data_IF_775629028263
#
_entry.id   IF_775629028263
#
_cell.length_a   1.000
_cell.length_b   1.000
_cell.length_c   1.000
_cell.angle_alpha   90.00
_cell.angle_beta   90.00
_cell.angle_gamma   90.00
#
_symmetry.space_group_name_H-M   'P 1'
#
loop_
_entity.id
_entity.type
_entity.pdbx_description
1 polymer ?
#
# COMPACT_ATOMS: atom_id res chain seq x y z
N UNK A 1 26.11 4.19 -84.48
CA UNK A 1 27.29 4.17 -82.94
C UNK A 1 26.28 4.11 -81.65
N UNK A 2 24.74 4.53 -81.65
CA UNK A 2 23.82 4.48 -80.76
C UNK A 2 22.77 3.78 -80.23
N UNK A 3 22.99 2.12 -80.61
CA UNK A 3 21.93 1.06 -80.03
C UNK A 3 22.86 0.52 -78.74
N UNK A 4 23.90 0.68 -78.64
CA UNK A 4 24.38 -0.25 -77.83
C UNK A 4 24.51 0.22 -76.37
N UNK A 5 24.35 1.54 -75.95
CA UNK A 5 24.22 2.60 -74.93
C UNK A 5 22.97 2.59 -74.22
N UNK A 6 21.85 2.46 -75.09
CA UNK A 6 20.20 2.45 -74.26
C UNK A 6 19.98 1.06 -73.65
N UNK A 7 20.64 -0.48 -74.23
CA UNK A 7 20.64 -1.60 -73.61
C UNK A 7 21.34 -1.72 -72.08
N UNK A 8 22.23 -0.78 -72.02
CA UNK A 8 22.99 -0.89 -71.15
C UNK A 8 22.27 -0.05 -69.66
N UNK A 9 21.98 0.98 -70.20
CA UNK A 9 21.08 1.76 -69.19
C UNK A 9 19.60 1.00 -68.95
N UNK A 10 18.91 0.46 -69.88
CA UNK A 10 17.64 -0.37 -69.12
C UNK A 10 18.14 -1.74 -68.48
N UNK A 11 19.19 -2.35 -68.61
CA UNK A 11 19.29 -3.67 -68.09
C UNK A 11 19.60 -3.14 -66.50
N UNK A 12 20.31 -1.63 -66.05
CA UNK A 12 20.79 -1.50 -64.76
C UNK A 12 19.53 -0.63 -63.68
N UNK A 13 18.46 -0.44 -64.94
CA UNK A 13 17.64 0.19 -64.08
C UNK A 13 16.47 -1.26 -63.78
N UNK A 14 16.41 -2.01 -64.81
CA UNK A 14 15.88 -2.94 -64.34
C UNK A 14 15.82 -3.95 -62.96
N UNK A 15 17.48 -4.15 -62.61
CA UNK A 15 18.09 -5.00 -61.65
C UNK A 15 18.24 -3.69 -60.52
N UNK A 16 18.25 -2.52 -60.24
CA UNK A 16 17.98 -1.58 -59.25
C UNK A 16 16.58 -1.60 -59.02
N UNK A 17 15.56 -1.73 -60.00
CA UNK A 17 14.08 -1.93 -59.49
C UNK A 17 13.73 -2.76 -58.76
N UNK A 18 14.30 -4.28 -59.17
CA UNK A 18 14.26 -5.48 -58.46
C UNK A 18 14.90 -5.35 -57.67
N UNK A 19 15.94 -5.00 -56.93
CA UNK A 19 16.30 -5.00 -55.50
C UNK A 19 15.66 -4.02 -54.58
N UNK A 20 15.16 -3.15 -55.01
CA UNK A 20 14.10 -2.40 -54.25
C UNK A 20 12.76 -3.11 -53.85
N UNK A 21 12.30 -3.68 -54.61
CA UNK A 21 10.81 -4.55 -54.83
C UNK A 21 11.50 -5.78 -53.75
N UNK A 22 12.44 -6.15 -53.95
CA UNK A 22 13.00 -7.58 -52.86
C UNK A 22 13.15 -6.58 -51.71
N UNK A 23 13.82 -5.63 -51.50
CA UNK A 23 14.34 -5.01 -50.18
C UNK A 23 12.63 -4.37 -49.42
N UNK A 24 11.37 -4.33 -50.07
CA UNK A 24 10.29 -3.79 -49.55
C UNK A 24 9.64 -5.11 -49.26
N UNK A 25 9.64 -6.28 -50.49
CA UNK A 25 9.41 -7.84 -49.95
C UNK A 25 9.47 -8.02 -49.03
N UNK A 26 10.87 -7.90 -48.57
CA UNK A 26 11.34 -8.63 -46.81
C UNK A 26 11.03 -7.58 -45.69
N UNK A 27 11.04 -6.38 -45.86
CA UNK A 27 10.05 -5.56 -44.99
C UNK A 27 8.48 -5.72 -44.94
N UNK A 28 7.92 -6.47 -45.79
CA UNK A 28 6.43 -6.69 -45.90
C UNK A 28 6.29 -7.84 -45.14
N UNK A 29 7.44 -8.75 -45.18
CA UNK A 29 7.33 -10.11 -44.50
C UNK A 29 7.39 -10.07 -43.41
N UNK A 30 8.47 -9.36 -42.35
CA UNK A 30 8.51 -9.39 -41.45
C UNK A 30 7.13 -8.06 -40.16
N UNK A 31 6.61 -7.59 -41.32
CA UNK A 31 5.77 -6.69 -41.26
C UNK A 31 4.46 -7.46 -40.58
N UNK A 32 4.08 -8.39 -41.86
CA UNK A 32 3.07 -9.12 -42.21
C UNK A 32 2.67 -10.05 -40.90
N UNK A 33 3.77 -10.88 -41.03
CA UNK A 33 3.96 -11.69 -39.73
C UNK A 33 3.87 -11.64 -38.30
N UNK A 34 3.80 -10.09 -38.14
CA UNK A 34 3.54 -9.45 -37.14
C UNK A 34 2.34 -8.84 -36.79
N UNK A 35 1.35 -8.89 -37.69
CA UNK A 35 -0.12 -8.17 -38.10
C UNK A 35 -1.49 -9.75 -37.95
N UNK A 36 -1.53 -10.33 -36.62
CA UNK A 36 -2.40 -11.08 -36.30
C UNK A 36 -1.98 -12.21 -35.31
N UNK A 37 -0.65 -11.69 -34.34
CA UNK A 37 -0.42 -12.80 -33.30
C UNK A 37 -0.75 -11.94 -32.25
N UNK A 38 -1.06 -11.49 -31.36
CA UNK A 38 -0.72 -10.71 -30.24
C UNK A 38 0.63 -10.59 -29.66
N UNK A 39 1.50 -9.97 -29.98
CA UNK A 39 2.94 -10.10 -29.37
C UNK A 39 3.13 -8.51 -28.52
N UNK A 40 3.86 -9.15 -27.23
CA UNK A 40 4.10 -7.80 -26.70
C UNK A 40 5.38 -7.24 -26.79
N UNK A 41 6.22 -7.86 -27.59
CA UNK A 41 7.24 -7.32 -28.14
C UNK A 41 7.42 -6.11 -28.43
N UNK A 42 6.78 -5.04 -29.04
CA UNK A 42 6.81 -3.78 -29.53
C UNK A 42 6.64 -2.80 -27.76
N UNK A 43 6.02 -3.21 -26.99
CA UNK A 43 6.12 -2.30 -25.86
C UNK A 43 7.00 -2.68 -25.22
N UNK A 44 7.44 -4.04 -25.05
CA UNK A 44 8.88 -4.58 -24.13
C UNK A 44 10.30 -3.81 -24.76
N UNK A 45 9.92 -3.45 -25.97
CA UNK A 45 10.96 -2.91 -26.53
C UNK A 45 11.31 -1.02 -26.16
N UNK A 46 10.36 -0.69 -26.06
CA UNK A 46 10.44 0.29 -25.52
C UNK A 46 10.83 0.37 -23.68
N UNK A 47 10.06 -0.09 -22.69
CA UNK A 47 9.92 -0.06 -21.26
C UNK A 47 10.84 -0.82 -20.55
N UNK A 48 11.67 -2.12 -21.30
CA UNK A 48 12.95 -2.64 -20.42
C UNK A 48 14.14 -1.78 -20.60
N UNK A 49 14.24 -1.01 -20.98
CA UNK A 49 15.56 0.00 -21.01
C UNK A 49 14.95 0.73 -19.22
N UNK A 50 14.17 1.02 -19.25
CA UNK A 50 14.17 1.77 -17.98
C UNK A 50 14.09 0.75 -16.61
N UNK A 51 14.35 -0.85 -17.31
CA UNK A 51 14.44 -1.57 -15.89
C UNK A 51 15.66 -2.62 -15.52
N UNK A 52 16.36 -1.70 -14.75
CA UNK A 52 17.74 -2.25 -14.29
C UNK A 52 18.12 -3.15 -13.45
N UNK A 53 19.36 -3.90 -13.23
CA UNK A 53 19.91 -4.50 -12.63
C UNK A 53 20.07 -4.03 -11.71
N UNK A 54 19.80 -4.20 -9.85
CA UNK A 54 20.47 -3.68 -8.85
C UNK A 54 21.43 -5.30 -7.85
N UNK A 55 22.28 -4.67 -7.77
CA UNK A 55 23.12 -5.54 -6.95
C UNK A 55 23.45 -4.99 -5.53
N UNK A 56 23.90 -5.33 -4.51
CA UNK A 56 23.86 -5.11 -2.95
C UNK A 56 25.28 -5.89 -2.47
N UNK A 57 25.87 -5.41 -1.91
CA UNK A 57 27.23 -5.79 -1.03
C UNK A 57 27.06 -5.43 0.44
N UNK A 58 26.57 -6.65 1.50
CA UNK A 58 26.63 -5.83 3.02
C UNK A 58 27.82 -6.68 3.42
N UNK A 59 28.20 -6.00 4.36
CA UNK A 59 29.53 -5.87 5.53
C UNK A 59 29.42 -6.92 6.18
N UNK A 60 30.25 -8.29 6.23
CA UNK A 60 29.43 -9.04 7.46
C UNK A 60 30.19 -8.60 8.18
N UNK A 61 29.44 -9.16 9.67
CA UNK A 61 29.78 -8.68 11.16
C UNK A 61 31.45 -9.95 11.26
N UNK A 62 32.18 -9.35 11.80
CA UNK A 62 33.12 -10.02 12.08
C UNK A 62 33.35 -11.48 12.68
N UNK A 63 31.78 -11.35 13.57
CA UNK A 63 31.63 -13.09 14.42
C UNK A 63 31.16 -14.02 13.33
N UNK A 64 31.36 -13.66 12.08
CA UNK A 64 30.49 -14.75 11.12
C UNK A 64 31.20 -15.13 9.90
N UNK A 65 32.97 -14.41 10.50
CA UNK A 65 33.61 -15.18 9.49
C UNK A 65 34.33 -15.96 9.61
N UNK A 66 33.68 -17.26 9.70
CA UNK A 66 34.12 -18.55 9.73
C UNK A 66 35.76 -18.80 9.21
N UNK A 67 36.58 -19.67 9.45
CA UNK A 67 37.76 -19.67 8.85
C UNK A 67 37.64 -20.90 7.55
N UNK A 68 36.20 -20.83 6.58
CA UNK A 68 36.07 -22.06 5.66
C UNK A 68 36.01 -20.44 4.27
N UNK A 69 36.03 -19.80 4.21
CA UNK A 69 35.51 -18.21 3.51
C UNK A 69 36.45 -17.15 3.64
N UNK A 70 38.12 -17.68 3.65
CA UNK A 70 38.97 -16.88 3.09
C UNK A 70 38.73 -15.92 1.92
N UNK A 71 37.88 -15.11 1.28
CA UNK A 71 37.68 -14.69 0.35
C UNK A 71 36.59 -13.90 0.09
N UNK A 72 35.39 -13.66 0.50
CA UNK A 72 34.85 -12.48 0.45
C UNK A 72 33.88 -11.89 1.18
N UNK A 73 34.58 -11.12 2.04
CA UNK A 73 33.99 -10.40 3.14
C UNK A 73 32.87 -9.39 3.04
N UNK A 74 31.94 -9.84 1.95
CA UNK A 74 30.29 -9.54 1.64
C UNK A 74 29.57 -10.25 1.40
N UNK A 75 28.63 -10.10 1.75
CA UNK A 75 27.40 -10.85 1.40
C UNK A 75 27.06 -10.48 -0.05
N UNK A 76 26.22 -11.11 -0.77
CA UNK A 76 25.73 -10.04 -2.34
C UNK A 76 24.36 -10.23 -2.17
N UNK A 77 23.21 -9.32 -2.24
CA UNK A 77 22.15 -9.74 -3.05
C UNK A 77 21.52 -9.15 -4.00
N UNK A 78 20.62 -9.15 -4.72
CA UNK A 78 20.35 -8.60 -6.45
C UNK A 78 18.55 -8.64 -6.16
N UNK A 79 18.46 -7.65 -6.96
CA UNK A 79 17.13 -7.39 -7.02
C UNK A 79 16.74 -6.54 -8.55
N UNK A 80 15.97 -6.10 -8.98
CA UNK A 80 15.74 -5.30 -10.06
C UNK A 80 15.01 -3.66 -9.48
N UNK A 81 15.66 -2.84 -10.47
CA UNK A 81 14.76 -1.20 -9.95
C UNK A 81 14.46 -0.72 -11.45
N UNK A 82 13.79 0.28 -11.32
CA UNK A 82 12.72 0.93 -12.68
C UNK A 82 13.43 2.53 -12.48
N UNK A 83 13.77 3.18 -13.54
CA UNK A 83 14.28 4.32 -14.10
C UNK A 83 13.60 4.89 -14.14
N UNK A 84 13.07 6.17 -13.10
CA UNK A 84 11.59 6.64 -13.20
C UNK A 84 11.45 8.45 -12.97
N UNK A 85 13.29 8.85 -13.10
CA UNK A 85 13.39 10.31 -13.50
C UNK A 85 15.16 10.40 -14.29
N UNK A 86 15.11 10.40 -15.80
CA UNK A 86 15.95 9.92 -16.31
C UNK A 86 17.24 11.39 -16.37
N UNK A 87 16.27 12.85 -16.20
CA UNK A 87 17.49 13.77 -16.10
C UNK A 87 17.73 13.59 -14.53
N UNK A 88 17.35 13.15 -13.82
CA UNK A 88 17.96 13.26 -12.46
C UNK A 88 18.55 12.06 -12.26
N UNK A 89 18.33 10.77 -12.37
CA UNK A 89 19.23 9.55 -12.45
C UNK A 89 18.56 9.24 -11.32
N UNK A 90 17.26 9.01 -11.02
CA UNK A 90 16.61 8.47 -10.39
C UNK A 90 15.70 7.22 -10.55
N UNK A 91 16.09 6.30 -9.24
CA UNK A 91 15.15 5.31 -9.76
C UNK A 91 14.85 4.50 -8.60
N UNK A 92 13.71 3.82 -8.22
CA UNK A 92 12.97 3.27 -7.84
C UNK A 92 13.23 1.88 -7.68
N UNK A 93 13.47 1.39 -6.24
CA UNK A 93 13.44 -0.17 -5.71
C UNK A 93 12.66 -0.95 -4.73
N UNK A 94 12.49 -1.92 -4.16
CA UNK A 94 12.32 -2.46 -2.87
C UNK A 94 13.44 -1.69 -1.89
N UNK A 95 13.05 -1.37 -0.41
CA UNK A 95 13.37 -1.04 0.72
C UNK A 95 14.37 -2.58 0.95
N UNK A 96 13.54 -3.80 0.94
CA UNK A 96 14.37 -5.37 1.55
C UNK A 96 15.70 -5.19 0.64
N UNK A 97 15.72 -5.19 -0.76
CA UNK A 97 16.13 -5.18 -1.91
C UNK A 97 17.92 -4.22 -1.55
N UNK A 98 17.73 -3.15 -0.55
CA UNK A 98 19.26 -2.48 -0.27
C UNK A 98 19.35 -1.96 1.32
N UNK A 99 18.08 -2.75 1.97
CA UNK A 99 18.47 -2.85 3.13
C UNK A 99 20.17 -3.43 3.77
N UNK A 100 20.38 -2.58 4.87
CA UNK A 100 21.93 -3.19 5.21
C UNK A 100 23.46 -3.03 4.18
N UNK A 101 22.67 -2.52 3.01
CA UNK A 101 23.85 -2.21 1.68
C UNK A 101 24.63 -1.37 2.11
N UNK A 102 25.88 -1.72 1.91
CA UNK A 102 27.37 -0.86 1.87
C UNK A 102 27.71 0.05 0.88
N UNK A 103 27.03 -1.09 -0.68
CA UNK A 103 27.36 -0.79 -2.00
C UNK A 103 26.60 -0.61 -2.26
N UNK A 104 26.10 0.12 -3.50
CA UNK A 104 24.85 -0.87 -4.57
C UNK A 104 25.21 0.18 -5.68
N UNK A 105 25.10 -1.30 -6.41
CA UNK A 105 25.47 -0.93 -7.94
C UNK A 105 24.30 -1.47 -9.25
N UNK A 106 24.24 -0.95 -10.09
CA UNK A 106 23.30 -0.58 -10.58
C UNK A 106 23.94 -0.93 -12.15
N UNK A 107 23.40 -1.91 -13.04
CA UNK A 107 23.38 -2.75 -14.52
C UNK A 107 22.13 -2.38 -15.64
N UNK A 108 22.56 -1.10 -16.17
CA UNK A 108 21.66 -0.84 -17.11
C UNK A 108 21.24 -1.88 -18.37
N UNK A 109 20.73 -1.98 -19.41
CA UNK A 109 20.61 -2.82 -20.05
C UNK A 109 21.35 -2.42 -21.22
N UNK A 110 21.80 -1.68 -21.71
CA UNK A 110 23.24 -1.53 -22.71
C UNK A 110 24.68 -2.03 -21.87
N UNK A 111 24.30 -2.90 -20.59
CA UNK A 111 25.62 -3.04 -19.70
C UNK A 111 26.27 -1.98 -19.29
N UNK A 112 25.66 -0.80 -19.14
CA UNK A 112 27.05 0.02 -18.47
C UNK A 112 26.22 -0.27 -16.51
N UNK A 113 27.42 -0.55 -16.07
CA UNK A 113 27.71 -0.65 -14.55
C UNK A 113 27.81 0.77 -14.07
N UNK A 114 26.93 1.34 -13.12
CA UNK A 114 26.93 2.52 -12.21
C UNK A 114 27.09 2.06 -10.68
N UNK A 115 27.21 3.48 -9.80
CA UNK A 115 27.57 3.12 -8.84
C UNK A 115 26.28 4.17 -8.16
N UNK A 116 25.66 3.64 -7.25
CA UNK A 116 24.52 4.07 -6.98
C UNK A 116 24.48 4.94 -5.58
N UNK A 117 23.69 5.56 -5.53
CA UNK A 117 23.62 6.60 -3.79
C UNK A 117 22.20 6.19 -3.05
N UNK A 118 22.38 6.10 -2.22
CA UNK A 118 20.71 5.93 -1.71
C UNK A 118 20.60 7.38 -0.91
N UNK A 119 19.20 7.53 -1.49
CA UNK A 119 18.74 8.98 -1.25
C UNK A 119 18.07 8.76 0.13
N UNK A 120 17.14 7.68 0.08
CA UNK A 120 16.13 7.17 1.15
C UNK A 120 15.70 5.64 1.10
N UNK A 121 14.86 5.28 1.64
CA UNK A 121 14.23 4.67 2.09
C UNK A 121 13.23 4.15 3.17
N UNK A 122 12.01 3.12 2.43
CA UNK A 122 10.83 3.64 3.91
C UNK A 122 10.57 2.05 3.88
N UNK A 123 10.72 1.18 5.45
CA UNK A 123 10.32 0.27 5.22
C UNK A 123 8.75 -0.13 5.48
N UNK A 124 7.97 0.76 5.90
CA UNK A 124 6.75 0.51 5.95
C UNK A 124 5.70 0.24 4.49
N UNK A 125 6.13 0.80 3.28
CA UNK A 125 6.28 0.97 2.03
C UNK A 125 6.75 -0.15 1.22
N UNK A 126 8.01 -0.52 1.73
CA UNK A 126 8.77 -1.41 1.33
C UNK A 126 9.28 -0.49 0.46
N UNK A 127 9.60 0.67 -0.40
CA UNK A 127 10.27 1.65 -0.98
C UNK A 127 11.70 2.37 -0.75
N UNK A 128 12.36 2.37 -1.77
CA UNK A 128 13.55 2.80 -1.97
C UNK A 128 14.14 3.75 -3.22
N UNK A 129 14.49 4.48 -3.09
CA UNK A 129 14.97 5.46 -4.17
C UNK A 129 16.34 5.71 -4.12
N UNK A 130 16.82 5.26 -5.17
CA UNK A 130 18.68 5.74 -5.70
C UNK A 130 18.82 6.36 -6.89
N UNK A 131 19.69 7.32 -6.89
CA UNK A 131 20.13 8.19 -7.58
C UNK A 131 21.43 7.41 -8.30
N UNK A 132 21.80 7.76 -9.77
CA UNK A 132 22.88 7.36 -10.14
C UNK A 132 23.32 8.60 -11.09
N UNK A 133 24.51 8.71 -11.37
CA UNK A 133 25.18 10.09 -12.57
C UNK A 133 25.36 9.21 -13.86
N UNK A 134 24.56 9.42 -14.87
CA UNK A 134 24.48 9.19 -15.83
C UNK A 134 23.74 9.11 -17.57
N UNK A 135 24.20 9.69 -18.30
CA UNK A 135 23.75 10.28 -19.66
C UNK A 135 22.55 8.98 -20.20
N UNK A 136 21.86 9.74 -20.94
CA UNK A 136 21.13 8.59 -22.30
C UNK A 136 20.29 7.46 -21.39
N UNK A 137 19.66 8.13 -19.88
CA UNK A 137 19.10 6.79 -19.62
C UNK A 137 17.49 7.03 -20.00
N UNK A 138 16.80 6.49 -20.00
CA UNK A 138 15.17 6.12 -20.46
C UNK A 138 14.12 6.07 -19.00
N UNK A 139 13.35 6.68 -18.68
CA UNK A 139 12.20 6.84 -17.65
C UNK A 139 11.09 6.23 -18.17
N UNK A 140 10.53 5.82 -17.28
CA UNK A 140 8.81 4.88 -17.46
C UNK A 140 7.86 5.97 -17.09
N UNK A 141 6.84 6.06 -17.47
CA UNK A 141 5.81 7.10 -17.57
C UNK A 141 4.92 6.40 -16.13
N UNK A 142 4.25 6.86 -15.57
CA UNK A 142 3.29 6.13 -14.45
C UNK A 142 2.37 6.46 -15.51
N UNK A 143 1.01 5.11 -14.63
CA UNK A 143 -0.10 4.80 -14.94
C UNK A 143 -0.89 6.13 -14.00
N UNK A 144 -2.00 6.44 -14.58
CA UNK A 144 -3.71 6.77 -13.66
C UNK A 144 -3.76 5.81 -12.78
N UNK A 145 -3.52 5.07 -11.18
CA UNK A 145 -4.29 3.93 -11.07
C UNK A 145 -5.66 3.67 -10.82
N UNK A 146 -5.77 4.89 -10.72
CA UNK A 146 -7.80 5.51 -10.44
C UNK A 146 -8.60 4.33 -11.58
N UNK A 147 -7.71 4.29 -13.05
CA UNK A 147 -8.30 3.51 -13.87
C UNK A 147 -7.86 2.23 -14.03
N UNK A 148 -7.26 1.66 -13.00
CA UNK A 148 -6.97 0.10 -13.11
C UNK A 148 -7.98 -0.28 -12.76
N UNK A 149 -8.38 -1.59 -12.87
CA UNK A 149 -9.30 -2.66 -12.63
C UNK A 149 -8.80 -4.04 -12.42
N UNK A 150 -9.49 -4.99 -11.85
CA UNK A 150 -9.83 -6.12 -11.39
C UNK A 150 -9.61 -6.99 -13.02
N UNK A 151 -9.26 -7.79 -13.39
CA UNK A 151 -9.11 -8.05 -14.70
C UNK A 151 -8.32 -7.28 -15.90
N UNK A 152 -7.69 -6.78 -15.82
CA UNK A 152 -6.98 -5.77 -16.32
C UNK A 152 -5.31 -6.40 -16.55
N UNK A 153 -5.35 -6.57 -18.00
CA UNK A 153 -3.79 -7.28 -18.61
C UNK A 153 -2.30 -6.33 -17.66
N UNK A 154 -1.55 -6.58 -17.39
CA UNK A 154 -0.67 -6.62 -17.00
C UNK A 154 0.92 -7.31 -17.59
N UNK A 155 2.29 -6.99 -17.05
CA UNK A 155 2.98 -7.03 -17.30
C UNK A 155 4.28 -6.88 -16.38
N UNK A 156 4.76 -8.03 -15.55
CA UNK A 156 5.77 -7.70 -15.03
C UNK A 156 7.51 -7.66 -15.20
N UNK A 157 8.35 -7.30 -14.99
CA UNK A 157 9.70 -6.99 -15.90
C UNK A 157 10.57 -6.68 -14.72
N UNK A 158 11.43 -7.63 -14.27
CA UNK A 158 12.70 -7.97 -13.22
C UNK A 158 13.59 -7.76 -14.74
N UNK A 159 15.06 -8.07 -14.21
CA UNK A 159 16.42 -7.79 -14.33
C UNK A 159 17.22 -8.70 -13.15
N UNK A 160 17.28 -10.06 -12.99
CA UNK A 160 17.72 -10.68 -12.14
C UNK A 160 19.15 -11.09 -11.89
N UNK A 161 19.98 -10.64 -11.10
CA UNK A 161 21.14 -10.95 -11.83
C UNK A 161 21.79 -10.43 -12.97
N UNK A 162 21.70 -9.54 -13.68
CA UNK A 162 21.49 -8.97 -14.53
C UNK A 162 22.34 -10.24 -15.87
N UNK A 163 21.63 -11.27 -15.87
CA UNK A 163 22.14 -12.56 -16.92
C UNK A 163 20.95 -12.16 -17.97
N UNK A 164 19.89 -11.37 -18.12
CA UNK A 164 18.86 -11.23 -19.35
C UNK A 164 17.56 -10.47 -18.02
N UNK A 165 16.45 -9.60 -18.95
CA UNK A 165 15.40 -9.01 -18.45
C UNK A 165 14.39 -10.39 -18.50
N UNK A 166 14.04 -10.96 -17.24
CA UNK A 166 12.71 -11.82 -17.12
C UNK A 166 11.36 -10.79 -17.38
N UNK A 167 10.49 -11.28 -17.98
CA UNK A 167 8.89 -10.99 -18.17
C UNK A 167 8.10 -11.95 -17.96
N UNK A 168 6.91 -11.95 -17.14
CA UNK A 168 5.61 -12.20 -17.30
C UNK A 168 4.76 -11.50 -17.66
N UNK A 169 3.48 -12.13 -17.62
CA UNK A 169 2.10 -11.89 -17.76
C UNK A 169 0.87 -12.47 -17.10
N UNK A 170 0.06 -11.44 -16.53
CA UNK A 170 -0.92 -11.50 -15.76
C UNK A 170 -2.18 -11.08 -16.09
N UNK A 171 -2.84 -10.58 -14.87
CA UNK A 171 -3.97 -9.93 -14.95
C UNK A 171 -3.91 -8.82 -13.13
N UNK A 172 -4.47 -7.96 -13.09
CA UNK A 172 -4.77 -7.32 -11.97
C UNK A 172 -6.17 -8.48 -11.15
N UNK A 173 -5.45 -9.17 -10.33
CA UNK A 173 -6.16 -10.20 -9.41
C UNK A 173 -6.85 -9.46 -8.67
N UNK A 174 -6.60 -8.48 -7.82
CA UNK A 174 -7.49 -8.02 -6.79
C UNK A 174 -6.33 -6.54 -6.67
N UNK A 175 -7.33 -5.61 -6.05
CA UNK A 175 -6.49 -4.32 -5.79
C UNK A 175 -6.79 -3.84 -4.53
N UNK A 176 -6.09 -2.96 -3.35
CA UNK A 176 -6.01 -3.16 -1.99
C UNK A 176 -6.10 -4.13 -1.00
N UNK A 177 -5.38 -4.95 -1.66
CA UNK A 177 -4.43 -5.82 -0.94
C UNK A 177 -3.37 -5.36 0.55
N UNK A 178 -3.67 -6.16 1.48
CA UNK A 178 -3.22 -5.55 2.96
C UNK A 178 -3.14 -6.92 4.11
N UNK A 179 -1.98 -6.71 4.99
CA UNK A 179 -2.10 -8.04 5.79
C UNK A 179 -1.28 -9.03 5.80
N UNK A 180 -0.49 -8.52 4.77
CA UNK A 180 0.67 -9.42 4.31
C UNK A 180 2.13 -9.31 5.52
N UNK A 181 1.93 -7.95 6.45
CA UNK A 181 3.55 -7.52 7.15
C UNK A 181 2.43 -7.01 8.01
N UNK A 182 2.06 -7.28 9.43
CA UNK A 182 1.41 -6.80 10.28
C UNK A 182 1.06 -5.10 10.96
N UNK A 183 2.46 -4.36 10.10
CA UNK A 183 3.02 -3.06 10.82
C UNK A 183 2.79 -2.43 9.41
N UNK A 184 2.98 -2.50 8.11
CA UNK A 184 2.76 -1.83 7.28
C UNK A 184 2.02 -0.95 6.60
N UNK A 185 2.41 -0.32 6.00
CA UNK A 185 1.21 0.62 4.99
C UNK A 185 1.06 -0.22 3.77
N UNK A 186 0.40 -0.65 3.82
CA UNK A 186 -0.40 -1.59 2.55
C UNK A 186 -1.17 -1.59 1.53
N UNK A 187 -1.08 -1.59 0.05
CA UNK A 187 -2.32 -1.30 -0.56
C UNK A 187 -2.21 -1.37 -1.71
N UNK A 188 -1.78 -3.10 -1.78
CA UNK A 188 -0.92 -3.74 -2.67
C UNK A 188 -2.10 -3.95 -4.28
N UNK A 189 -1.13 -3.66 -5.25
CA UNK A 189 -1.77 -4.45 -6.18
C UNK A 189 -1.65 -6.17 -6.02
N UNK A 190 -2.78 -6.99 -6.22
CA UNK A 190 -2.15 -8.27 -6.62
C UNK A 190 -2.78 -8.74 -7.78
N UNK A 191 -1.35 -9.70 -8.23
CA UNK A 191 -1.41 -9.91 -9.94
C UNK A 191 -1.30 -11.46 -9.77
N UNK A 192 -1.39 -12.43 -10.94
CA UNK A 192 -0.96 -13.71 -11.34
C UNK A 192 -0.09 -14.00 -12.06
N UNK A 193 0.98 -13.23 -12.59
CA UNK A 193 1.97 -12.69 -13.39
C UNK A 193 3.21 -13.10 -12.40
N UNK A 194 3.87 -13.92 -12.92
CA UNK A 194 4.53 -14.76 -12.28
C UNK A 194 5.53 -13.66 -11.21
N UNK A 195 5.91 -13.39 -10.49
CA UNK A 195 6.65 -12.82 -9.97
C UNK A 195 7.61 -13.48 -8.78
N UNK A 196 9.27 -13.46 -8.88
CA UNK A 196 9.96 -14.82 -8.57
C UNK A 196 10.56 -13.86 -8.11
N UNK A 197 12.13 -14.23 -7.30
CA UNK A 197 13.40 -13.81 -6.71
C UNK A 197 14.20 -13.32 -7.92
N UNK A 198 14.49 -11.99 -7.60
CA UNK A 198 14.84 -10.81 -8.85
C UNK A 198 13.76 -10.25 -9.44
N UNK A 199 13.01 -10.10 -9.56
CA UNK A 199 11.79 -9.42 -10.01
C UNK A 199 11.62 -8.31 -8.86
N UNK A 200 11.51 -8.60 -7.78
CA UNK A 200 11.64 -7.50 -6.76
C UNK A 200 12.12 -6.32 -7.17
N UNK A 201 11.47 -5.08 -7.00
CA UNK A 201 11.61 -3.76 -7.18
C UNK A 201 11.74 -3.64 -8.71
N UNK A 202 11.41 -4.29 -9.62
CA UNK A 202 10.86 -4.24 -10.98
C UNK A 202 10.13 -3.51 -11.20
N UNK A 203 9.16 -3.51 -12.09
CA UNK A 203 8.26 -2.80 -12.97
C UNK A 203 6.82 -3.55 -12.90
N UNK A 204 5.88 -3.78 -12.38
CA UNK A 204 4.55 -3.25 -13.20
C UNK A 204 3.67 -2.53 -14.11
N UNK A 205 3.32 -3.53 -15.46
CA UNK A 205 3.04 -1.90 -16.20
C UNK A 205 1.82 -2.63 -17.32
N UNK A 206 1.02 -1.63 -17.57
CA UNK A 206 0.09 -1.62 -17.82
C UNK A 206 0.42 -2.26 -19.88
N UNK A 207 -0.96 -2.73 -20.62
CA UNK A 207 -0.56 -3.29 -21.94
C UNK A 207 0.06 -1.77 -22.86
N UNK A 208 0.34 -0.56 -22.37
CA UNK A 208 0.44 0.63 -23.20
C UNK A 208 2.28 0.70 -22.52
N UNK A 209 2.34 0.03 -21.64
CA UNK A 209 3.84 0.43 -21.11
C UNK A 209 4.18 1.16 -19.63
N UNK A 210 2.84 1.87 -19.37
CA UNK A 210 2.78 2.83 -18.33
C UNK A 210 3.14 1.97 -16.89
N UNK A 211 3.73 2.49 -16.15
CA UNK A 211 4.39 1.63 -14.15
C UNK A 211 3.01 1.83 -13.33
N UNK A 212 2.26 0.85 -13.27
CA UNK A 212 1.26 0.63 -12.23
C UNK A 212 1.60 -0.13 -11.04
N UNK A 213 2.86 -0.09 -10.99
CA UNK A 213 3.19 -0.63 -9.78
C UNK A 213 4.54 -1.18 -9.53
N UNK A 214 5.60 -1.46 -8.57
CA UNK A 214 6.95 -1.96 -8.16
C UNK A 214 6.73 -3.59 -7.48
N UNK A 215 6.87 -4.42 -7.73
CA UNK A 215 6.73 -5.71 -7.98
C UNK A 215 7.51 -6.03 -6.30
N UNK A 216 6.90 -6.66 -5.69
CA UNK A 216 7.51 -6.56 -4.44
C UNK A 216 7.81 -7.99 -3.20
N UNK A 217 6.55 -8.65 -3.52
CA UNK A 217 6.20 -10.03 -2.32
C UNK A 217 5.52 -10.75 -3.07
N UNK A 218 5.87 -12.01 -2.55
CA UNK A 218 4.97 -13.18 -3.05
C UNK A 218 4.43 -13.90 -2.08
N UNK A 219 3.15 -14.53 -1.64
CA UNK A 219 2.88 -15.64 -0.86
C UNK A 219 3.12 -16.60 -1.17
N UNK A 220 4.53 -17.93 -0.57
CA UNK A 220 4.44 -18.94 -1.31
C UNK A 220 5.00 -19.77 -0.39
N UNK A 221 4.58 -21.15 -0.13
CA UNK A 221 5.49 -22.13 1.33
C UNK A 221 6.44 -22.46 0.39
N UNK A 222 7.18 -22.33 -0.71
CA UNK A 222 8.11 -23.35 -1.56
C UNK A 222 9.24 -21.63 -1.83
N UNK A 223 9.33 -20.70 -1.77
CA UNK A 223 9.51 -19.82 -2.08
C UNK A 223 10.08 -19.45 -3.85
N UNK A 224 8.82 -20.14 -4.69
CA UNK A 224 8.41 -19.41 -6.17
C UNK A 224 7.20 -19.17 -5.76
N UNK A 225 7.15 -18.29 -7.32
CA UNK A 225 4.94 -18.04 -7.85
C UNK A 225 4.61 -19.14 -7.98
N UNK A 226 3.53 -19.23 -7.01
CA UNK A 226 2.46 -19.99 -7.41
C UNK A 226 1.05 -18.97 -7.46
N UNK A 227 1.02 -18.53 -8.47
CA UNK A 227 -0.25 -16.84 -9.15
C UNK A 227 -0.20 -15.95 -7.97
N UNK A 228 -0.21 -15.90 -6.79
CA UNK A 228 0.04 -14.85 -6.07
C UNK A 228 1.19 -13.77 -5.83
N UNK A 229 1.11 -13.08 -6.55
CA UNK A 229 2.04 -11.99 -6.71
C UNK A 229 1.53 -10.21 -6.14
N UNK A 230 2.26 -9.75 -5.51
CA UNK A 230 1.94 -8.43 -4.72
C UNK A 230 3.00 -7.09 -5.87
N UNK A 231 2.52 -5.82 -6.07
CA UNK A 231 2.93 -4.86 -6.34
C UNK A 231 2.61 -3.65 -5.02
N UNK A 232 3.41 -3.04 -5.27
CA UNK A 232 3.24 -1.16 -4.13
C UNK A 232 2.81 -0.38 -5.49
N UNK A 233 1.30 -0.08 -5.57
CA UNK A 233 0.95 0.75 -6.34
C UNK A 233 1.87 1.76 -6.79
N UNK A 234 2.14 2.40 -7.85
CA UNK A 234 2.61 3.84 -8.35
C UNK A 234 1.89 4.94 -8.14
N UNK A 235 1.13 5.09 -7.44
CA UNK A 235 0.43 6.20 -6.45
C UNK A 235 1.37 6.68 -5.15
N UNK A 236 1.25 5.80 -4.63
CA UNK A 236 1.47 5.33 -3.16
C UNK A 236 2.98 5.26 -3.34
N UNK A 237 4.00 4.12 -4.30
CA UNK A 237 5.38 4.96 -4.98
C UNK A 237 5.90 6.82 -4.92
N UNK A 238 4.88 7.13 -5.99
CA UNK A 238 5.37 8.11 -5.94
C UNK A 238 5.24 9.53 -5.20
N UNK A 239 4.29 9.61 -4.29
CA UNK A 239 4.22 9.85 -2.98
C UNK A 239 5.48 9.48 -1.83
N UNK A 240 6.07 8.09 -1.95
CA UNK A 240 6.96 7.66 -0.74
C UNK A 240 8.47 8.62 -1.74
N UNK A 241 8.54 8.47 -3.43
CA UNK A 241 9.53 9.14 -3.66
C UNK A 241 9.61 10.58 -3.26
N UNK A 242 9.02 11.58 -3.33
CA UNK A 242 8.90 13.15 -2.98
C UNK A 242 9.47 12.70 -1.92
N UNK A 243 8.84 12.25 -0.65
CA UNK A 243 9.27 12.33 0.76
C UNK A 243 10.55 11.80 0.95
N UNK A 244 11.41 10.82 0.29
CA UNK A 244 12.40 10.50 -0.31
C UNK A 244 13.22 11.42 -0.43
N UNK A 245 13.47 11.93 -1.58
CA UNK A 245 13.78 13.11 -2.28
C UNK A 245 13.81 14.10 -1.34
N UNK A 246 13.31 14.42 -0.65
CA UNK A 246 13.30 16.10 -0.05
C UNK A 246 13.92 16.03 1.03
N UNK A 247 13.24 14.65 1.77
CA UNK A 247 13.63 14.65 3.58
C UNK A 247 14.72 13.47 3.62
N UNK A 248 14.69 12.55 2.65
CA UNK A 248 15.32 11.37 2.53
C UNK A 248 14.65 10.17 3.87
N UNK A 249 13.48 10.49 4.25
CA UNK A 249 12.78 9.69 5.30
C UNK A 249 11.33 9.65 4.88
N UNK A 250 10.27 8.90 5.12
CA UNK A 250 9.38 9.35 5.28
C UNK A 250 8.71 10.01 6.60
N UNK A 251 8.28 11.20 6.36
CA UNK A 251 7.46 11.55 8.02
C UNK A 251 6.08 11.23 7.91
N UNK A 252 5.92 10.68 8.61
CA UNK A 252 4.60 10.17 8.71
C UNK A 252 3.83 10.89 9.35
N UNK A 253 2.29 11.21 8.55
CA UNK A 253 1.42 12.25 8.48
C UNK A 253 0.49 11.42 9.78
N UNK A 254 -0.54 11.79 11.40
CA UNK A 254 -1.06 11.69 11.59
C UNK A 254 -2.35 12.08 12.64
N UNK A 255 -3.59 11.63 12.51
CA UNK A 255 -4.81 12.72 13.14
C UNK A 255 -4.92 12.44 14.17
N UNK A 256 -4.29 11.29 14.82
CA UNK A 256 -4.77 10.73 16.61
C UNK A 256 -5.74 10.56 16.76
N UNK A 257 -6.28 9.80 15.68
CA UNK A 257 -7.51 8.77 15.92
C UNK A 257 -7.14 7.23 16.14
N UNK A 258 -8.20 6.52 16.38
CA UNK A 258 -8.16 5.17 16.76
C UNK A 258 -9.51 4.70 15.45
N UNK A 259 -9.17 3.65 14.46
CA UNK A 259 -10.28 3.40 14.05
C UNK A 259 -10.89 2.33 13.39
N UNK A 260 -11.74 1.80 13.13
CA UNK A 260 -12.55 0.48 12.99
C UNK A 260 -12.88 0.50 11.54
N UNK A 261 -12.77 -0.69 10.61
CA UNK A 261 -13.90 -0.56 9.31
C UNK A 261 -15.37 -0.01 9.79
N UNK A 262 -16.31 0.58 9.24
CA UNK A 262 -17.56 0.71 8.93
C UNK A 262 -18.22 -0.82 8.34
N UNK A 263 -17.72 -2.11 9.02
CA UNK A 263 -19.20 -2.68 8.95
C UNK A 263 -20.91 -2.67 8.91
N UNK A 264 -21.20 -3.62 7.88
CA UNK A 264 -23.27 -3.18 7.88
C UNK A 264 -23.51 -3.24 9.32
N UNK A 265 -22.67 -4.06 10.00
CA UNK A 265 -23.49 -4.18 11.67
C UNK A 265 -23.33 -3.16 12.16
N UNK A 266 -21.83 -2.51 12.05
CA UNK A 266 -21.49 -0.95 13.21
C UNK A 266 -22.11 -0.22 12.42
N UNK A 267 -22.68 0.18 11.18
CA UNK A 267 -23.10 1.48 11.08
C UNK A 267 -24.35 1.03 11.21
N UNK A 268 -25.26 0.10 11.39
CA UNK A 268 -26.36 -0.19 11.62
C UNK A 268 -26.88 0.28 12.95
N UNK A 269 -25.63 -0.36 14.09
CA UNK A 269 -25.31 -0.20 15.40
C UNK A 269 -25.06 1.43 15.44
N UNK A 270 -24.89 2.52 14.61
CA UNK A 270 -24.70 4.00 14.52
C UNK A 270 -25.41 4.51 14.11
N UNK A 271 -26.61 3.92 13.06
CA UNK A 271 -28.02 4.14 12.84
C UNK A 271 -27.40 5.42 11.51
N UNK A 272 -26.50 5.05 10.75
CA UNK A 272 -26.02 5.92 9.51
C UNK A 272 -25.80 5.19 8.35
N UNK A 273 -26.90 5.58 7.78
CA UNK A 273 -26.58 4.84 6.15
C UNK A 273 -25.03 4.76 5.19
N UNK A 274 -24.41 4.07 5.54
CA UNK A 274 -23.16 3.94 4.41
C UNK A 274 -22.70 2.43 4.59
N UNK A 275 -22.19 2.04 3.76
CA UNK A 275 -21.52 0.78 2.87
C UNK A 275 -20.32 0.77 3.25
N UNK A 276 -19.25 1.81 3.51
CA UNK A 276 -17.75 1.85 3.36
C UNK A 276 -17.55 3.15 4.43
N UNK A 277 -16.23 3.13 4.83
CA UNK A 277 -15.62 4.30 5.45
C UNK A 277 -14.53 3.65 7.18
N UNK A 278 -14.20 4.54 7.65
CA UNK A 278 -13.31 4.27 8.98
C UNK A 278 -14.30 4.95 9.93
N UNK A 279 -14.63 4.06 11.09
CA UNK A 279 -15.43 4.68 12.63
C UNK A 279 -14.30 4.99 13.24
N UNK A 280 -14.47 6.03 13.97
CA UNK A 280 -13.68 6.61 15.19
C UNK A 280 -13.85 5.88 16.24
N UNK A 281 -13.08 5.30 16.92
CA UNK A 281 -13.64 4.63 17.80
C UNK A 281 -12.76 5.12 19.41
N UNK A 282 -11.67 6.26 18.94
CA UNK A 282 -10.42 7.04 20.13
C UNK A 282 -10.34 8.22 19.38
N UNK A 283 -10.64 9.60 20.34
CA UNK A 283 -9.89 10.37 19.49
C UNK A 283 -8.74 10.78 20.84
N UNK A 284 -7.75 11.07 20.15
CA UNK A 284 -6.11 11.59 21.31
C UNK A 284 -6.32 12.73 21.65
N UNK A 285 -6.44 13.07 22.94
CA UNK A 285 -6.60 14.62 23.82
C UNK A 285 -5.12 15.28 22.67
N UNK A 286 -5.37 16.53 22.65
CA UNK A 286 -4.40 17.62 21.97
C UNK A 286 -4.22 16.71 20.28
N UNK A 287 -4.38 16.27 19.91
CA UNK A 287 -4.71 15.87 18.40
C UNK A 287 -5.23 16.74 17.30
N UNK A 288 -4.44 16.09 16.03
CA UNK A 288 -4.65 17.20 14.94
C UNK A 288 -6.60 16.86 14.86
N UNK A 289 -7.27 15.39 14.79
CA UNK A 289 -8.47 15.14 14.93
C UNK A 289 -9.51 15.93 16.10
N UNK A 290 -9.28 15.85 17.50
CA UNK A 290 -9.68 16.86 18.22
C UNK A 290 -9.37 18.20 18.34
N UNK A 291 -8.54 19.03 17.18
CA UNK A 291 -8.52 20.28 17.10
C UNK A 291 -9.23 20.63 15.71
N UNK A 292 -9.42 20.06 15.15
CA UNK A 292 -10.49 20.19 13.92
C UNK A 292 -12.00 19.37 14.29
N UNK A 293 -12.57 19.31 15.45
CA UNK A 293 -13.92 18.65 16.22
C UNK A 293 -13.75 17.27 15.77
N UNK A 294 -13.10 16.13 15.59
CA UNK A 294 -13.64 14.95 14.96
C UNK A 294 -13.88 14.34 16.52
N UNK A 295 -15.02 13.63 16.46
CA UNK A 295 -15.97 13.25 17.77
C UNK A 295 -15.55 11.75 17.35
N UNK A 296 -15.79 10.87 18.37
CA UNK A 296 -16.44 9.61 18.90
C UNK A 296 -17.47 9.17 17.67
N UNK A 297 -17.48 8.02 17.37
CA UNK A 297 -18.61 7.71 16.48
C UNK A 297 -18.84 8.59 14.86
N UNK A 298 -17.85 8.76 14.72
CA UNK A 298 -17.94 9.61 13.29
C UNK A 298 -17.30 8.89 12.64
N UNK A 299 -18.10 8.64 11.20
CA UNK A 299 -17.95 7.84 9.91
C UNK A 299 -17.11 8.34 8.99
N UNK A 300 -15.85 8.16 8.81
CA UNK A 300 -15.13 8.94 7.85
C UNK A 300 -15.37 8.28 6.75
N UNK A 301 -15.71 8.48 5.52
CA UNK A 301 -15.95 8.34 4.41
C UNK A 301 -15.00 8.75 3.13
N UNK A 302 -14.60 10.08 3.49
CA UNK A 302 -13.91 10.81 2.20
C UNK A 302 -12.69 11.54 3.44
N UNK A 303 -11.85 11.86 2.56
CA UNK A 303 -10.53 12.63 2.71
C UNK A 303 -9.96 13.43 1.01
N UNK A 304 -9.92 14.48 1.25
CA UNK A 304 -9.71 15.87 0.22
C UNK A 304 -10.28 15.18 -0.97
N UNK A 305 -11.37 14.65 -1.04
CA UNK A 305 -12.50 13.94 -2.51
C UNK A 305 -11.91 13.18 -2.66
N UNK A 306 -11.24 12.14 -1.65
CA UNK A 306 -10.86 10.88 -2.12
C UNK A 306 -11.80 10.16 -1.47
N UNK A 307 -12.32 8.55 -1.82
CA UNK A 307 -12.89 7.98 -0.81
C UNK A 307 -12.27 6.96 -0.21
N UNK A 308 -12.81 7.16 1.12
CA UNK A 308 -12.18 5.90 1.85
C UNK A 308 -13.29 4.78 1.96
N UNK A 309 -12.67 3.50 1.92
CA UNK A 309 -13.31 2.35 2.02
C UNK A 309 -13.25 1.51 3.33
N UNK A 310 -11.96 1.89 4.18
CA UNK A 310 -12.30 1.12 5.38
C UNK A 310 -10.95 1.89 6.14
N UNK A 311 -10.94 1.58 7.28
CA UNK A 311 -9.41 2.12 8.58
C UNK A 311 -8.23 2.01 7.79
N UNK A 312 -8.07 0.87 7.41
CA UNK A 312 -6.92 0.71 6.90
C UNK A 312 -5.97 1.62 5.98
N UNK A 313 -7.50 1.72 4.78
CA UNK A 313 -6.81 2.86 3.55
C UNK A 313 -6.86 4.52 4.24
N UNK A 314 -7.83 4.36 5.39
CA UNK A 314 -7.52 6.23 5.68
C UNK A 314 -6.15 6.33 6.54
N UNK A 315 -5.71 5.32 7.01
CA UNK A 315 -4.96 5.46 7.47
C UNK A 315 -3.32 5.47 7.06
N UNK A 316 -3.37 4.26 5.42
CA UNK A 316 -2.53 4.51 4.35
C UNK A 316 -2.32 6.31 3.74
N UNK A 317 -3.49 6.56 3.63
CA UNK A 317 -3.69 7.90 2.93
C UNK A 317 -2.88 9.19 3.84
N UNK A 318 -3.58 9.46 5.24
CA UNK A 318 -3.12 9.82 6.06
C UNK A 318 -1.39 9.81 6.24
N UNK A 319 -1.16 8.51 6.80
CA UNK A 319 0.11 8.00 7.01
C UNK A 319 1.09 8.86 5.91
N UNK A 320 0.93 9.16 4.33
CA UNK A 320 1.64 9.37 3.56
C UNK A 320 1.49 11.31 3.42
N UNK A 321 0.44 11.43 3.93
CA UNK A 321 0.40 13.38 3.90
C UNK A 321 1.35 13.66 5.07
N UNK A 322 1.95 14.86 4.29
CA UNK A 322 2.92 15.66 4.99
C UNK A 322 2.27 16.03 6.42
N UNK A 323 3.21 16.70 7.29
CA UNK A 323 2.92 17.60 8.39
C UNK A 323 2.07 18.40 8.14
N UNK A 324 1.31 19.24 8.75
CA UNK A 324 1.07 20.65 8.80
C UNK A 324 0.37 20.54 7.06
N UNK A 325 0.07 19.71 6.78
CA UNK A 325 -1.01 19.62 5.57
C UNK A 325 -2.35 19.61 6.12
N UNK A 326 -3.16 20.80 5.43
CA UNK A 326 -4.48 21.22 5.69
C UNK A 326 -5.58 20.27 5.11
N UNK A 327 -6.15 19.11 5.69
CA UNK A 327 -7.05 18.45 4.82
C UNK A 327 -8.62 18.13 4.97
N UNK A 328 -9.82 18.05 3.81
CA UNK A 328 -10.72 17.85 4.31
C UNK A 328 -11.15 16.81 4.67
N UNK A 329 -12.12 16.01 5.47
CA UNK A 329 -12.43 14.90 6.02
C UNK A 329 -13.67 15.04 5.43
N UNK A 330 -14.66 14.14 5.05
CA UNK A 330 -16.08 13.90 4.95
C UNK A 330 -16.40 12.91 5.74
N UNK A 331 -17.33 13.13 6.27
CA UNK A 331 -17.82 11.91 7.31
C UNK A 331 -19.17 12.40 8.01
N UNK A 332 -19.66 11.18 8.50
CA UNK A 332 -21.02 11.29 8.88
C UNK A 332 -20.83 10.96 11.05
N UNK A 333 -21.66 12.04 11.24
CA UNK A 333 -21.92 11.86 12.53
C UNK A 333 -23.46 11.96 13.20
N UNK A 334 -23.79 11.11 14.10
CA UNK A 334 -25.90 11.10 13.92
C UNK A 334 -26.68 10.75 12.79
N UNK A 335 -25.97 9.80 11.79
CA UNK A 335 -26.85 10.11 10.35
C UNK A 335 -26.78 11.64 9.78
N UNK A 336 -25.98 12.86 9.97
CA UNK A 336 -25.68 13.67 9.02
C UNK A 336 -24.07 14.00 8.42
N UNK A 337 -24.62 14.33 7.02
CA UNK A 337 -22.75 14.27 6.52
C UNK A 337 -22.20 15.49 7.20
N UNK A 338 -21.30 15.61 7.54
CA UNK A 338 -20.45 16.75 7.70
C UNK A 338 -19.04 16.94 6.66
N UNK A 339 -18.47 17.92 6.86
CA UNK A 339 -16.80 18.27 6.37
C UNK A 339 -16.17 18.62 7.53
N UNK A 340 -14.99 17.80 8.00
CA UNK A 340 -14.51 18.82 8.89
C UNK A 340 -12.90 19.04 8.43
N UNK A 341 -12.39 20.16 8.52
CA UNK A 341 -11.09 20.35 7.98
C UNK A 341 -9.85 20.45 9.38
N UNK A 342 -9.10 19.32 8.96
CA UNK A 342 -7.61 18.95 10.11
C UNK A 342 -6.72 18.99 9.03
N UNK A 343 -5.85 19.66 10.41
CA UNK A 343 -4.71 19.62 10.03
C UNK A 343 -3.24 18.60 10.36
N UNK A 344 -3.08 17.99 9.47
CA UNK A 344 -2.28 16.53 9.50
C UNK A 344 -1.51 17.15 10.56
N UNK A 345 -1.09 15.91 12.11
CA UNK A 345 -0.07 16.21 12.53
C UNK A 345 0.66 15.23 12.23
N UNK A 346 2.50 15.45 13.34
CA UNK A 346 3.98 14.32 13.07
C UNK A 346 3.25 13.26 14.17
N UNK A 347 4.04 11.79 13.47
CA UNK A 347 3.74 10.55 14.45
C UNK A 347 5.47 10.96 14.89
N UNK A 348 5.59 11.88 15.79
CA UNK A 348 6.78 11.72 16.66
C UNK A 348 6.37 11.48 18.02
N UNK A 349 6.14 10.25 18.60
CA UNK A 349 6.48 9.45 19.70
C UNK A 349 4.92 9.09 19.99
N UNK A 350 4.66 8.24 19.86
CA UNK A 350 3.77 6.95 20.17
C UNK A 350 2.64 7.04 18.88
N UNK A 351 2.77 5.99 17.82
CA UNK A 351 2.12 5.24 17.40
C UNK A 351 1.50 4.55 18.24
N UNK A 352 -0.24 4.60 18.42
CA UNK A 352 -0.79 3.62 19.19
C UNK A 352 -1.49 2.92 17.55
N UNK A 353 -1.01 2.00 17.21
CA UNK A 353 -1.89 0.95 16.22
C UNK A 353 -2.48 0.30 17.29
N UNK A 354 -3.43 0.83 17.02
CA UNK A 354 -4.78 -0.17 17.69
C UNK A 354 -5.07 -1.04 16.30
N UNK A 355 -4.74 -1.77 16.01
CA UNK A 355 -5.13 -3.04 15.27
C UNK A 355 -6.57 -3.40 16.19
N UNK A 356 -7.57 -2.94 16.55
CA UNK A 356 -8.50 -3.16 16.90
C UNK A 356 -9.22 -4.50 15.56
N UNK A 357 -8.98 -5.60 15.62
CA UNK A 357 -9.25 -6.66 14.90
C UNK A 357 -10.58 -6.65 15.87
N UNK A 358 -11.74 -6.18 15.29
CA UNK A 358 -13.24 -6.25 16.23
C UNK A 358 -13.85 -8.16 15.87
N UNK A 359 -13.65 -8.76 16.87
CA UNK A 359 -13.86 -10.38 16.23
C UNK A 359 -15.21 -9.69 17.15
N UNK A 360 -16.60 -10.11 16.20
CA UNK A 360 -17.50 -9.68 16.50
C UNK A 360 -18.15 -10.66 17.39
N UNK A 361 -18.44 -10.19 18.91
CA UNK A 361 -18.62 -11.41 19.64
C UNK A 361 -20.16 -10.97 20.28
N UNK A 362 -21.45 -11.40 20.22
CA UNK A 362 -22.83 -10.88 20.95
C UNK A 362 -22.50 -11.22 22.25
N UNK A 363 -22.66 -10.15 23.12
CA UNK A 363 -22.79 -10.37 24.57
C UNK A 363 -21.43 -10.05 25.46
N UNK A 364 -22.12 -9.38 26.33
CA UNK A 364 -21.21 -9.32 28.00
C UNK A 364 -20.91 -9.88 28.73
N UNK A 365 -20.95 -11.29 28.05
CA UNK A 365 -20.37 -12.33 28.53
C UNK A 365 -18.71 -12.37 28.74
N UNK A 366 -19.24 -12.80 30.66
CA UNK A 366 -17.48 -12.84 31.02
C UNK A 366 -17.46 -11.64 32.01
N UNK A 367 -18.27 -10.55 32.06
CA UNK A 367 -18.00 -9.37 32.21
C UNK A 367 -19.02 -9.38 33.82
N UNK A 368 -18.39 -8.83 35.15
CA UNK A 368 -18.96 -8.24 36.30
C UNK A 368 -19.07 -7.02 36.16
N UNK A 369 -20.44 -6.46 35.89
CA UNK A 369 -20.23 -5.08 36.23
C UNK A 369 -21.22 -4.60 37.24
N UNK A 370 -20.66 -3.58 38.12
CA UNK A 370 -21.44 -2.89 39.19
C UNK A 370 -21.46 -1.39 39.00
N UNK A 371 -21.93 -0.63 39.80
CA UNK A 371 -22.70 0.77 39.39
C UNK A 371 -20.85 1.62 40.23
N UNK A 372 -21.01 2.89 39.33
CA UNK A 372 -19.27 3.04 39.63
C UNK A 372 -19.69 4.02 40.55
N UNK A 373 -19.00 4.21 41.74
CA UNK A 373 -18.56 4.67 42.75
C UNK A 373 -18.48 6.04 42.97
N UNK A 374 -18.87 7.10 43.78
CA UNK A 374 -18.66 8.68 43.82
C UNK A 374 -17.62 9.14 43.84
N UNK A 375 -16.82 8.18 44.56
CA UNK A 375 -15.44 8.69 44.40
C UNK A 375 -14.17 8.56 42.87
N UNK A 376 -15.27 7.54 42.52
CA UNK A 376 -14.10 7.11 40.55
C UNK A 376 -13.76 8.54 40.17
N UNK A 377 -12.24 8.54 39.95
CA UNK A 377 -11.17 9.40 39.34
C UNK A 377 -11.89 9.53 38.07
N UNK A 378 -12.54 8.63 37.71
CA UNK A 378 -12.40 9.20 35.98
C UNK A 378 -14.46 9.20 35.92
N UNK A 379 -15.27 9.08 36.06
CA UNK A 379 -16.82 9.53 36.15
C UNK A 379 -17.43 8.84 37.51
N UNK A 380 -18.44 9.56 37.25
CA UNK A 380 -19.15 9.74 38.55
C UNK A 380 -20.72 8.95 38.15
N UNK A 381 -20.80 8.50 36.99
CA UNK A 381 -21.85 7.93 36.45
C UNK A 381 -21.46 6.92 35.31
N UNK A 382 -21.85 5.55 34.96
CA UNK A 382 -21.89 4.54 34.07
C UNK A 382 -22.17 3.57 35.19
N UNK A 383 -21.36 1.83 34.32
CA UNK A 383 -21.33 0.87 34.94
C UNK A 383 -19.95 0.24 35.25
N UNK A 384 -19.18 0.44 35.77
CA UNK A 384 -17.65 -0.61 36.16
C UNK A 384 -17.53 -1.83 35.95
N UNK A 385 -17.06 -2.10 34.83
CA UNK A 385 -15.89 -3.48 34.82
C UNK A 385 -15.39 -3.99 36.16
N UNK A 386 -15.59 -4.67 37.19
CA UNK A 386 -15.17 -5.03 38.35
C UNK A 386 -14.31 -6.64 38.20
N UNK A 387 -14.76 -7.50 36.89
CA UNK A 387 -13.72 -8.71 36.87
C UNK A 387 -14.28 -9.01 35.24
N UNK A 388 -13.70 -9.27 34.74
CA UNK A 388 -13.55 -9.80 33.35
C UNK A 388 -12.78 -11.40 33.42
N UNK A 389 -13.56 -12.46 33.22
CA UNK A 389 -13.13 -13.36 32.14
C UNK A 389 -12.21 -13.68 31.19
N UNK A 390 -11.09 -13.79 31.26
CA UNK A 390 -10.21 -14.44 30.42
C UNK A 390 -10.80 -15.07 29.35
N UNK A 391 -10.95 -15.23 27.66
CA UNK A 391 -11.16 -16.07 27.09
C UNK A 391 -13.05 -16.04 27.11
N UNK A 392 -13.24 -14.80 27.73
CA UNK A 392 -14.66 -14.74 27.03
C UNK A 392 -14.89 -13.80 26.39
N UNK A 393 -16.12 -13.52 25.80
CA UNK A 393 -16.95 -12.26 25.35
C UNK A 393 -16.34 -11.39 25.02
N UNK A 394 -16.50 -10.67 25.56
CA UNK A 394 -16.75 -9.14 26.26
C UNK A 394 -14.81 -8.83 26.34
N UNK A 395 -14.00 -10.03 26.52
CA UNK A 395 -12.50 -9.45 26.85
C UNK A 395 -12.15 -9.62 25.06
N UNK A 396 -12.73 -10.47 24.73
CA UNK A 396 -12.33 -11.15 23.46
C UNK A 396 -12.46 -9.43 22.13
N UNK A 397 -13.61 -8.78 23.01
CA UNK A 397 -14.29 -7.69 22.31
C UNK A 397 -13.40 -6.34 22.67
N UNK A 398 -12.52 -6.78 23.73
CA UNK A 398 -11.41 -5.80 23.80
C UNK A 398 -12.00 -4.86 25.21
N UNK A 399 -13.23 -5.28 26.03
CA UNK A 399 -13.52 -5.04 27.41
C UNK A 399 -12.33 -5.08 28.38
N UNK A 400 -11.94 -4.83 29.01
CA UNK A 400 -11.11 -4.88 30.34
C UNK A 400 -11.82 -4.35 31.66
N UNK A 401 -10.96 -4.79 32.95
CA UNK A 401 -11.37 -4.52 34.14
C UNK A 401 -10.83 -2.87 34.25
N UNK A 402 -11.68 -2.37 35.02
CA UNK A 402 -11.94 -1.04 35.67
C UNK A 402 -12.28 -0.05 34.53
N UNK A 403 -12.63 -0.33 33.06
CA UNK A 403 -13.42 0.21 32.02
C UNK A 403 -14.77 0.75 32.57
N UNK A 404 -15.25 1.88 32.38
CA UNK A 404 -16.51 2.40 32.97
C UNK A 404 -17.46 2.81 31.69
N UNK A 405 -18.51 1.79 31.82
CA UNK A 405 -19.47 1.82 29.96
C UNK A 405 -20.20 3.03 30.30
N UNK A 406 -20.40 3.97 29.96
CA UNK A 406 -21.00 5.67 30.27
C UNK A 406 -22.07 5.59 28.59
N UNK A 407 -22.03 4.58 27.79
CA UNK A 407 -23.00 5.13 26.82
C UNK A 407 -23.08 3.24 26.22
N UNK A 408 -24.22 2.73 25.63
CA UNK A 408 -24.48 1.89 24.96
C UNK A 408 -25.62 2.42 23.65
N UNK A 409 -24.95 1.80 22.38
CA UNK A 409 -26.00 2.33 21.01
C UNK A 409 -26.36 4.07 21.13
N UNK A 410 -25.80 4.91 21.63
CA UNK A 410 -25.85 6.18 21.61
C UNK A 410 -27.01 6.59 23.07
N UNK A 411 -26.92 5.59 23.98
CA UNK A 411 -27.80 5.83 25.15
C UNK A 411 -26.68 6.27 26.19
N UNK A 412 -27.13 7.21 27.19
CA UNK A 412 -26.71 7.33 28.36
C UNK A 412 -26.73 6.29 29.16
N UNK A 413 -25.53 5.64 30.14
CA UNK A 413 -25.94 4.91 31.10
C UNK A 413 -25.28 5.70 32.57
N UNK A 414 -26.53 5.84 32.84
CA UNK A 414 -26.17 6.09 34.26
C UNK A 414 -26.08 5.17 35.79
N UNK A 415 -25.87 4.28 35.44
CA UNK A 415 -25.90 2.85 36.53
C UNK A 415 -27.08 1.60 35.87
N UNK A 416 -26.57 0.72 36.58
CA UNK A 416 -27.29 -0.92 35.95
C UNK A 416 -28.50 -1.20 35.19
N UNK A 417 -29.74 -0.07 36.16
CA UNK A 417 -30.99 -0.22 35.52
C UNK A 417 -31.37 0.50 34.01
N UNK A 418 -30.27 1.31 33.41
CA UNK A 418 -30.03 2.29 32.60
C UNK A 418 -29.56 1.29 31.62
N UNK A 419 -28.57 0.79 31.97
CA UNK A 419 -27.56 -0.15 31.37
C UNK A 419 -28.14 -1.69 30.68
N UNK A 420 -29.22 -2.20 31.60
CA UNK A 420 -30.29 -3.30 31.18
C UNK A 420 -30.98 -2.63 30.41
N UNK A 421 -31.55 -1.74 30.32
CA UNK A 421 -32.38 -1.07 29.38
C UNK A 421 -32.06 -0.77 27.94
N UNK A 422 -30.63 -0.22 28.23
CA UNK A 422 -30.65 -0.19 26.48
C UNK A 422 -29.85 -1.27 25.80
N UNK A 423 -29.30 -2.44 26.82
CA UNK A 423 -29.40 -3.62 25.88
C UNK A 423 -30.32 -4.22 25.97
N UNK A 424 -31.36 -4.55 26.48
CA UNK A 424 -32.64 -5.13 26.04
C UNK A 424 -33.63 -4.40 25.11
N UNK A 425 -33.43 -3.30 25.01
CA UNK A 425 -34.01 -2.21 23.55
C UNK A 425 -33.24 -2.99 22.66
N UNK A 426 -32.28 -2.78 22.86
CA UNK A 426 -31.16 -3.00 21.50
C UNK A 426 -32.05 -4.69 20.63
N UNK A 427 -31.77 -5.28 21.63
CA UNK A 427 -32.01 -6.62 20.73
C UNK A 427 -33.67 -6.29 20.09
N UNK A 428 -34.61 -5.81 21.18
CA UNK A 428 -35.43 -6.12 20.42
C UNK A 428 -36.17 -5.31 19.15
N UNK A 429 -34.96 -4.39 18.77
CA UNK A 429 -35.84 -3.38 17.90
C UNK A 429 -34.28 -3.30 16.70
N UNK A 430 -33.42 -3.68 16.60
CA UNK A 430 -32.15 -3.50 15.59
C UNK A 430 -32.18 -5.13 15.01
N UNK A 431 -31.71 -4.79 13.73
CA UNK A 431 -31.27 -6.05 12.87
C UNK A 431 -29.98 -6.40 12.84
N UNK A 432 -29.24 -5.65 14.00
CA UNK A 432 -27.70 -6.09 14.37
C UNK A 432 -27.89 -6.52 16.06
N UNK A 433 -26.87 -7.71 15.91
CA UNK A 433 -26.66 -8.18 17.46
C UNK A 433 -25.64 -7.64 18.08
N UNK A 434 -25.12 -6.54 17.69
CA UNK A 434 -24.12 -5.85 17.80
C UNK A 434 -24.24 -4.39 18.69
N UNK A 435 -23.87 -4.73 19.77
CA UNK A 435 -23.58 -3.12 20.39
C UNK A 435 -22.36 -2.21 20.32
N UNK A 436 -23.23 -0.98 19.83
CA UNK A 436 -21.99 0.02 20.51
C UNK A 436 -21.61 0.78 22.00
N UNK A 437 -20.27 0.36 22.37
CA UNK A 437 -20.02 1.07 23.73
C UNK A 437 -19.28 1.90 23.84
N UNK A 438 -19.54 2.91 24.55
CA UNK A 438 -18.33 3.61 24.84
C UNK A 438 -18.28 3.45 26.45
N UNK A 439 -17.09 2.83 26.52
CA UNK A 439 -15.95 3.26 27.75
C UNK A 439 -15.25 4.15 28.13
N UNK A 440 -14.98 4.77 29.14
CA UNK A 440 -13.87 4.84 29.89
C UNK A 440 -12.97 4.11 30.29
N UNK A 441 -11.74 4.49 29.92
CA UNK A 441 -10.62 3.82 30.40
C UNK A 441 -9.15 4.77 30.42
N UNK A 442 -8.66 4.98 31.87
CA UNK A 442 -7.75 5.79 32.06
C UNK A 442 -8.43 7.24 32.01
N UNK A 443 -9.81 7.26 32.04
CA UNK A 443 -10.19 9.24 31.47
C UNK A 443 -9.76 9.24 29.98
N UNK A 444 -9.89 8.22 29.44
CA UNK A 444 -9.78 8.39 28.03
C UNK A 444 -11.34 7.43 27.24
N UNK A 445 -12.22 7.76 26.58
CA UNK A 445 -13.37 7.20 25.84
C UNK A 445 -13.35 6.68 24.55
N UNK A 446 -13.59 5.48 24.59
CA UNK A 446 -12.81 4.66 23.96
C UNK A 446 -14.30 3.82 23.02
N UNK A 447 -14.88 3.85 22.37
CA UNK A 447 -16.00 3.28 21.17
C UNK A 447 -15.18 1.76 20.84
N UNK A 448 -16.13 0.79 21.58
CA UNK A 448 -16.23 -0.40 20.85
C UNK A 448 -17.16 -1.31 20.53
N UNK A 449 -16.91 -2.74 20.18
CA UNK A 449 -18.20 -3.14 19.47
C UNK A 449 -18.19 -4.47 20.04
N UNK A 450 -19.00 -4.71 21.03
CA UNK A 450 -19.49 -6.06 21.69
C UNK A 450 -20.58 -7.19 20.83
#
# INVERSE_FOLDING_TARGET
MNYRISLRFSKFIATATVMLLAAQAQAISTAALRQGIPSLAPMLEQVTPAVVSIRVSKAMPASRRGSEQMGRPYATGAGSGVIVDAAQGLIITNHHVVDGASRITVRLRDERTLEATLLGSDPGTDVALLQVQAQGLIEIAFADVSTVAVGDYVVAIGNPFGIGQTVTSGIVSALGRAGINNDNYEDFIQTDAAINLGNSGGALVDMEGNLIGINTAIISGSGGSNGIGFAVPVNMVATVMEHLKLDGEVRRGLLGVAIADATPDIVAALEVDVYHGAVVTSVMPGSAAEKAGVQLSDVIVEIDGKQVRGSRQLRNMVGLMRQDQLVELGLYRNGIRESVRARVGSSSGQAIVGDSTVNMINEFRGARLEVVKDDNKYSNHGVEVVSLSQFEDAWAAGLREGDIIVEVNHRSIAGLESFKRATSASVASSKSSIFAVTVIREGRRILMYL
#
